data_IF_621704252783
#
_entry.id   IF_621704252783
#
_cell.length_a   1.000
_cell.length_b   1.000
_cell.length_c   1.000
_cell.angle_alpha   90.00
_cell.angle_beta   90.00
_cell.angle_gamma   90.00
#
_symmetry.space_group_name_H-M   'P 1'
#
loop_
_entity.id
_entity.type
_entity.pdbx_description
1 polymer ?
#
# COMPACT_ATOMS: atom_id res chain seq x y z
N UNK A 1 -1.03 17.33 -17.24
CA UNK A 1 -3.07 16.91 -16.80
C UNK A 1 -3.71 17.19 -17.17
N UNK A 2 -4.45 16.73 -18.51
CA UNK A 2 -5.12 16.62 -19.44
C UNK A 2 -6.80 15.89 -18.45
N UNK A 3 -7.41 17.14 -18.57
CA UNK A 3 -9.06 16.49 -18.16
C UNK A 3 -10.43 16.21 -19.44
N UNK A 4 -9.59 16.43 -20.72
CA UNK A 4 -10.58 16.03 -22.10
C UNK A 4 -10.53 14.57 -21.96
N UNK A 5 -10.10 13.09 -21.72
CA UNK A 5 -10.63 12.32 -22.56
C UNK A 5 -11.34 11.08 -21.22
N UNK A 6 -12.10 11.45 -21.07
CA UNK A 6 -12.93 10.51 -20.14
C UNK A 6 -14.52 10.36 -20.81
N UNK A 7 -14.70 10.79 -21.85
CA UNK A 7 -15.70 11.07 -22.16
C UNK A 7 -16.42 9.83 -22.64
N UNK A 8 -15.82 8.68 -23.35
CA UNK A 8 -16.04 7.53 -23.82
C UNK A 8 -16.40 6.16 -22.51
N UNK A 9 -16.16 6.58 -20.86
CA UNK A 9 -15.74 5.64 -20.21
C UNK A 9 -16.78 6.29 -19.00
N UNK A 10 -17.44 5.22 -18.10
CA UNK A 10 -17.89 5.44 -17.30
C UNK A 10 -17.14 5.63 -15.49
N UNK A 11 -17.17 6.82 -15.04
CA UNK A 11 -16.34 7.19 -14.13
C UNK A 11 -16.26 5.86 -13.22
N UNK A 12 -14.71 6.52 -12.69
CA UNK A 12 -14.37 5.29 -11.50
C UNK A 12 -14.82 5.93 -10.26
N UNK A 13 -15.11 4.56 -9.74
CA UNK A 13 -15.56 5.00 -7.99
C UNK A 13 -15.06 6.13 -7.16
N UNK A 14 -13.74 6.10 -7.56
CA UNK A 14 -13.28 7.71 -6.76
C UNK A 14 -14.12 9.16 -6.83
N UNK A 15 -14.53 9.22 -8.56
CA UNK A 15 -15.41 10.30 -8.95
C UNK A 15 -16.96 9.74 -8.25
N UNK A 16 -17.28 9.08 -8.08
CA UNK A 16 -18.82 8.27 -7.51
C UNK A 16 -18.24 8.61 -5.86
N UNK A 17 -17.63 8.85 -5.49
CA UNK A 17 -17.22 8.91 -3.89
C UNK A 17 -17.46 10.30 -3.73
N UNK A 18 -16.42 10.72 -4.33
CA UNK A 18 -16.21 12.39 -4.11
C UNK A 18 -17.76 13.21 -4.18
N UNK A 19 -18.42 12.89 -5.39
CA UNK A 19 -20.00 13.37 -5.87
C UNK A 19 -20.77 12.94 -4.41
N UNK A 20 -20.55 11.91 -3.24
CA UNK A 20 -21.16 11.63 -1.88
C UNK A 20 -21.01 12.40 -1.42
N UNK A 21 -19.49 12.73 -1.25
CA UNK A 21 -18.73 13.63 -0.16
C UNK A 21 -18.59 15.62 -0.64
N UNK A 22 -19.79 15.40 -1.70
CA UNK A 22 -20.22 16.76 -1.91
C UNK A 22 -19.12 17.64 -2.83
N UNK A 23 -17.43 16.83 -2.93
CA UNK A 23 -16.56 17.26 -3.81
C UNK A 23 -16.92 16.85 -5.20
N UNK A 24 -17.91 16.51 -5.69
CA UNK A 24 -18.04 15.88 -7.08
C UNK A 24 -18.06 16.66 -8.25
N UNK A 25 -17.40 16.52 -9.08
CA UNK A 25 -17.39 17.28 -10.76
C UNK A 25 -18.34 17.64 -11.51
N UNK A 26 -18.96 18.61 -11.81
CA UNK A 26 -20.32 18.61 -12.13
C UNK A 26 -20.48 17.92 -13.57
N UNK A 27 -19.26 17.59 -14.70
CA UNK A 27 -19.51 16.61 -15.65
C UNK A 27 -19.89 15.10 -14.86
N UNK A 28 -19.47 15.12 -14.23
CA UNK A 28 -19.58 13.33 -13.45
C UNK A 28 -20.99 12.78 -12.84
N UNK A 29 -21.49 14.74 -12.43
CA UNK A 29 -23.27 14.28 -11.75
C UNK A 29 -23.99 14.40 -13.22
N UNK A 30 -23.52 14.82 -14.17
CA UNK A 30 -24.19 15.42 -15.31
C UNK A 30 -24.32 13.84 -16.59
N UNK A 31 -22.71 13.05 -15.61
CA UNK A 31 -23.04 11.62 -16.45
C UNK A 31 -23.87 10.77 -15.51
N UNK A 32 -24.21 11.07 -14.69
CA UNK A 32 -24.85 10.01 -13.67
C UNK A 32 -26.68 10.24 -13.49
N UNK A 33 -26.82 11.21 -14.19
CA UNK A 33 -28.00 11.63 -14.87
C UNK A 33 -28.30 10.72 -15.68
N UNK A 34 -27.84 10.39 -16.45
CA UNK A 34 -28.18 10.12 -17.84
C UNK A 34 -27.80 8.59 -17.92
N UNK A 35 -26.97 8.61 -17.12
CA UNK A 35 -26.46 6.73 -17.15
C UNK A 35 -26.48 5.52 -15.86
N UNK A 36 -27.99 4.99 -16.47
CA UNK A 36 -28.44 4.17 -15.46
C UNK A 36 -27.35 3.42 -14.27
N UNK A 37 -26.45 2.75 -15.26
CA UNK A 37 -25.25 1.51 -14.24
C UNK A 37 -24.80 2.72 -13.47
N UNK A 38 -24.37 4.23 -13.68
CA UNK A 38 -23.61 4.42 -12.64
C UNK A 38 -24.72 5.42 -11.83
N UNK A 39 -25.90 5.63 -12.20
CA UNK A 39 -27.08 5.64 -10.83
C UNK A 39 -27.14 4.56 -9.95
N UNK A 40 -27.10 3.83 -10.65
CA UNK A 40 -27.08 2.42 -9.48
C UNK A 40 -26.13 1.88 -8.62
N UNK A 41 -24.99 2.58 -9.28
CA UNK A 41 -23.70 2.27 -9.01
C UNK A 41 -23.34 3.42 -7.72
N UNK A 42 -23.57 4.74 -7.88
CA UNK A 42 -23.90 5.33 -6.99
C UNK A 42 -24.88 5.18 -5.84
N UNK A 43 -26.12 5.03 -5.79
CA UNK A 43 -27.03 4.36 -4.96
C UNK A 43 -26.79 3.39 -3.92
N UNK A 44 -25.45 1.79 -4.90
CA UNK A 44 -25.21 1.20 -3.86
C UNK A 44 -24.43 1.69 -2.87
N UNK A 45 -23.58 2.96 -3.23
CA UNK A 45 -22.56 2.88 -2.71
C UNK A 45 -23.08 4.16 -1.43
N UNK A 46 -23.88 4.92 -2.06
CA UNK A 46 -25.10 5.58 -0.47
C UNK A 46 -25.84 4.50 0.19
N UNK A 47 -26.20 3.50 -0.03
CA UNK A 47 -26.54 2.62 0.62
C UNK A 47 -25.33 2.15 1.73
N UNK A 48 -24.67 1.52 0.86
CA UNK A 48 -23.31 1.14 1.79
C UNK A 48 -22.72 2.25 2.93
N UNK A 49 -22.78 3.41 2.88
CA UNK A 49 -22.37 5.00 3.40
C UNK A 49 -23.04 4.71 4.56
N UNK A 50 -24.60 4.74 4.39
CA UNK A 50 -25.79 4.57 5.16
C UNK A 50 -25.78 3.80 6.22
N UNK A 51 -25.97 2.25 5.66
CA UNK A 51 -25.72 1.27 6.23
C UNK A 51 -24.45 1.06 7.75
N UNK A 52 -23.10 1.53 7.22
CA UNK A 52 -22.12 2.00 7.88
C UNK A 52 -22.14 2.93 8.90
N UNK A 53 -23.16 4.12 8.66
CA UNK A 53 -23.29 5.35 9.03
C UNK A 53 -23.85 4.76 10.67
N UNK A 54 -25.09 4.26 9.99
CA UNK A 54 -26.61 3.53 11.28
C UNK A 54 -25.96 2.80 12.34
N UNK A 55 -24.52 1.62 11.83
CA UNK A 55 -23.91 0.96 12.40
C UNK A 55 -22.94 1.00 13.26
N UNK A 56 -22.41 2.62 12.89
CA UNK A 56 -21.22 2.84 13.62
C UNK A 56 -22.44 3.88 14.72
N UNK A 57 -23.36 4.44 14.60
CA UNK A 57 -24.09 5.17 15.71
C UNK A 57 -24.53 4.47 16.29
N UNK A 58 -24.89 3.11 16.18
CA UNK A 58 -25.27 2.14 17.21
C UNK A 58 -24.29 1.55 18.03
N UNK A 59 -23.37 1.65 17.74
CA UNK A 59 -21.96 1.68 18.31
C UNK A 59 -21.79 2.59 19.05
N UNK A 60 -21.52 3.86 18.65
CA UNK A 60 -21.15 5.10 19.62
C UNK A 60 -22.26 5.28 20.79
N UNK A 61 -23.39 5.07 20.59
CA UNK A 61 -24.32 4.75 21.27
C UNK A 61 -24.32 4.34 22.53
N UNK A 62 -23.76 2.99 22.78
CA UNK A 62 -23.56 2.60 23.54
C UNK A 62 -22.21 2.40 24.37
N UNK A 63 -21.28 3.33 24.21
CA UNK A 63 -19.90 4.12 24.23
C UNK A 63 -20.00 4.57 25.61
N UNK A 64 -21.21 5.04 26.11
CA UNK A 64 -21.30 4.89 27.26
C UNK A 64 -20.62 4.67 28.20
N UNK A 65 -19.54 5.26 28.77
CA UNK A 65 -18.43 4.46 29.58
C UNK A 65 -18.89 3.33 30.16
N UNK A 66 -18.62 2.41 29.68
CA UNK A 66 -18.57 0.67 30.36
C UNK A 66 -17.39 1.12 31.30
N UNK A 67 -18.28 0.78 32.87
CA UNK A 67 -17.13 0.81 33.62
C UNK A 67 -15.98 -0.09 33.31
N UNK A 68 -14.72 0.31 33.30
CA UNK A 68 -13.39 -0.49 32.65
C UNK A 68 -13.46 -1.63 33.69
N UNK A 69 -13.71 -1.56 35.16
CA UNK A 69 -13.45 -2.74 35.52
C UNK A 69 -14.41 -4.04 35.45
N UNK A 70 -15.38 -3.32 34.80
CA UNK A 70 -16.59 -4.74 34.70
C UNK A 70 -15.97 -4.88 33.13
N UNK A 71 -15.61 -4.31 31.93
CA UNK A 71 -15.09 -4.73 31.03
C UNK A 71 -14.35 -5.85 31.33
N UNK A 72 -13.47 -5.16 31.92
CA UNK A 72 -11.63 -6.04 32.13
C UNK A 72 -12.37 -7.61 32.85
N UNK A 73 -13.61 -7.34 33.75
CA UNK A 73 -13.60 -8.69 34.38
C UNK A 73 -14.32 -10.12 33.42
N UNK A 74 -15.22 -9.34 32.19
CA UNK A 74 -15.62 -9.62 31.49
C UNK A 74 -14.41 -10.36 30.50
N UNK A 75 -13.53 -9.51 30.31
CA UNK A 75 -12.83 -10.16 29.45
C UNK A 75 -11.87 -11.53 30.02
N UNK A 76 -11.77 -11.24 30.97
CA UNK A 76 -10.83 -12.10 31.83
C UNK A 76 -12.17 -13.52 31.94
N UNK A 77 -13.19 -13.61 32.59
CA UNK A 77 -13.86 -14.19 32.29
C UNK A 77 -14.55 -15.48 30.93
N UNK A 78 -14.31 -14.76 30.24
CA UNK A 78 -14.33 -15.39 28.77
C UNK A 78 -12.76 -16.35 28.17
N UNK A 79 -11.96 -15.26 28.90
CA UNK A 79 -10.04 -16.27 28.79
C UNK A 79 -9.95 -16.93 30.09
N UNK A 80 -10.93 -17.17 31.37
CA UNK A 80 -10.56 -18.58 32.02
C UNK A 80 -10.60 -19.63 31.32
N UNK A 81 -10.26 -20.43 30.61
CA UNK A 81 -10.02 -21.78 30.13
C UNK A 81 -11.34 -22.20 30.98
N UNK A 82 -12.12 -22.33 30.44
CA UNK A 82 -13.50 -23.48 31.03
C UNK A 82 -13.07 -24.82 30.57
N UNK A 83 -12.09 -25.28 31.50
CA UNK A 83 -12.11 -27.04 31.53
C UNK A 83 -13.42 -27.80 31.75
N UNK A 84 -13.79 -27.83 30.29
CA UNK A 84 -14.65 -28.53 30.08
C UNK A 84 -14.13 -30.16 30.08
N UNK A 85 -13.72 -30.59 30.88
CA UNK A 85 -13.78 -32.15 30.61
C UNK A 85 -14.25 -32.50 29.82
N UNK A 86 -13.64 -32.92 28.68
CA UNK A 86 -13.76 -33.39 27.35
C UNK A 86 -13.01 -34.62 27.97
N UNK A 87 -14.64 -35.45 28.22
CA UNK A 87 -14.16 -36.88 28.67
C UNK A 87 -14.20 -37.64 27.05
N UNK A 88 -12.48 -37.68 27.11
CA UNK A 88 -11.70 -38.31 25.59
C UNK A 88 -11.45 -39.72 26.11
N UNK A 89 -12.88 -40.14 25.80
CA UNK A 89 -12.37 -42.14 25.79
C UNK A 89 -12.37 -42.28 24.16
N UNK A 90 -11.20 -41.97 23.98
CA UNK A 90 -10.72 -41.58 22.52
C UNK A 90 -9.24 -41.27 22.11
N UNK A 91 -8.30 -40.79 23.00
CA UNK A 91 -7.33 -39.95 22.88
C UNK A 91 -6.31 -39.93 23.95
N UNK A 92 -6.10 -40.44 24.74
CA UNK A 92 -5.41 -40.65 26.15
C UNK A 92 -3.70 -40.83 25.67
N UNK A 93 -3.38 -41.78 24.87
CA UNK A 93 -2.26 -42.66 24.37
C UNK A 93 -0.76 -41.65 24.68
N UNK A 94 -1.46 -40.55 23.17
CA UNK A 94 -0.85 -39.33 22.83
C UNK A 94 -0.23 -38.41 24.12
N UNK A 95 -1.13 -37.82 24.59
CA UNK A 95 -0.77 -37.34 26.30
C UNK A 95 0.09 -37.93 27.11
N UNK A 96 -0.43 -39.36 27.42
CA UNK A 96 0.75 -39.75 28.42
C UNK A 96 2.18 -40.25 28.11
N UNK A 97 2.17 -40.51 26.32
CA UNK A 97 3.88 -40.15 25.98
C UNK A 97 4.42 -38.82 26.35
N UNK A 98 3.63 -37.88 26.48
CA UNK A 98 4.23 -36.33 26.18
C UNK A 98 4.57 -36.24 27.98
N UNK A 99 3.81 -36.58 28.89
CA UNK A 99 3.94 -36.61 30.40
C UNK A 99 4.96 -37.01 30.85
N UNK A 100 5.74 -38.21 30.60
CA UNK A 100 6.45 -38.67 30.74
C UNK A 100 8.49 -38.13 30.88
N UNK A 101 8.87 -37.88 31.86
CA UNK A 101 9.94 -37.68 32.01
C UNK A 101 11.43 -38.19 31.29
N UNK A 102 11.04 -39.45 30.63
CA UNK A 102 12.31 -40.18 30.26
C UNK A 102 12.08 -39.28 28.25
N UNK A 103 10.51 -39.41 27.88
CA UNK A 103 9.97 -39.06 26.77
C UNK A 103 10.56 -37.66 26.54
N UNK A 104 10.74 -36.52 27.41
CA UNK A 104 11.25 -34.95 27.47
C UNK A 104 12.71 -35.30 27.25
N UNK A 105 13.34 -36.42 28.07
CA UNK A 105 14.74 -36.41 27.48
C UNK A 105 14.94 -36.89 26.07
N UNK A 106 14.18 -38.00 25.77
CA UNK A 106 14.59 -38.33 24.29
C UNK A 106 13.87 -37.40 23.60
N UNK A 107 13.12 -36.26 23.47
CA UNK A 107 12.55 -35.39 22.51
C UNK A 107 14.02 -34.09 22.49
N UNK A 108 14.25 -34.04 23.48
CA UNK A 108 15.49 -32.91 23.45
C UNK A 108 16.58 -33.41 22.66
N UNK A 109 17.02 -34.67 22.81
CA UNK A 109 18.29 -35.23 21.94
C UNK A 109 17.94 -35.35 20.60
N UNK A 110 17.03 -35.78 20.16
CA UNK A 110 16.27 -36.11 18.76
C UNK A 110 16.12 -34.57 18.42
N UNK A 111 15.56 -33.70 18.69
CA UNK A 111 15.44 -32.18 18.22
C UNK A 111 17.33 -31.41 18.07
N UNK A 112 17.86 -31.90 19.22
CA UNK A 112 19.20 -31.40 19.17
C UNK A 112 19.72 -32.10 17.42
N UNK A 113 19.83 -33.38 17.34
CA UNK A 113 20.00 -34.35 16.45
C UNK A 113 19.58 -33.77 14.90
N UNK A 114 18.04 -33.31 14.99
CA UNK A 114 17.63 -32.59 13.70
C UNK A 114 17.95 -31.42 13.50
N UNK A 115 18.19 -30.43 14.57
CA UNK A 115 19.28 -29.20 13.99
C UNK A 115 20.25 -29.13 13.56
N UNK A 116 21.16 -30.26 13.85
CA UNK A 116 22.76 -30.83 13.56
C UNK A 116 22.48 -31.03 12.14
N UNK A 117 21.33 -32.02 12.32
CA UNK A 117 21.18 -32.59 10.41
C UNK A 117 21.18 -31.42 9.17
N UNK A 118 19.66 -30.43 9.74
CA UNK A 118 19.03 -28.91 9.15
C UNK A 118 20.57 -28.37 8.53
N UNK A 119 21.75 -28.13 9.57
CA UNK A 119 22.39 -27.06 9.44
C UNK A 119 23.18 -27.99 8.41
N UNK A 120 24.13 -28.79 8.64
CA UNK A 120 24.85 -29.62 8.23
C UNK A 120 23.97 -30.16 6.58
N UNK A 121 22.78 -29.99 5.94
CA UNK A 121 22.17 -30.28 5.00
C UNK A 121 21.35 -28.87 3.83
N UNK A 122 21.84 -27.51 5.26
CA UNK A 122 21.20 -26.54 4.50
C UNK A 122 22.63 -25.91 3.49
N UNK A 123 22.01 -25.95 2.25
CA UNK A 123 22.89 -25.55 1.09
C UNK A 123 23.15 -23.68 1.36
N UNK A 124 23.45 -22.91 2.24
CA UNK A 124 23.74 -21.24 2.27
C UNK A 124 24.22 -21.07 0.96
N UNK A 125 24.83 -22.22 0.07
CA UNK A 125 25.72 -21.34 -1.12
C UNK A 125 24.10 -20.92 -2.45
N UNK A 126 23.33 -21.65 -1.93
CA UNK A 126 21.83 -21.36 -3.35
C UNK A 126 21.02 -20.17 -2.83
N UNK A 127 21.05 -19.45 -1.95
CA UNK A 127 20.35 -18.18 -1.40
C UNK A 127 21.03 -17.19 -1.27
N UNK A 128 22.71 -16.79 -1.61
CA UNK A 128 22.82 -15.76 -2.06
C UNK A 128 23.05 -15.43 -3.56
N UNK A 129 23.16 -16.25 -4.69
CA UNK A 129 23.30 -16.23 -5.63
C UNK A 129 21.41 -15.80 -5.83
N UNK A 130 20.23 -15.92 -5.50
CA UNK A 130 19.29 -15.29 -5.99
C UNK A 130 19.08 -13.75 -5.36
N UNK A 131 19.50 -13.70 -4.51
CA UNK A 131 19.90 -12.31 -3.82
C UNK A 131 20.62 -11.65 -4.61
N UNK A 132 21.91 -11.67 -5.18
CA UNK A 132 22.74 -11.22 -6.09
C UNK A 132 21.81 -10.71 -7.63
N UNK A 133 20.67 -11.50 -7.91
CA UNK A 133 20.06 -11.46 -8.89
C UNK A 133 18.98 -10.83 -8.95
N UNK A 134 18.64 -10.61 -7.78
CA UNK A 134 17.75 -9.53 -7.15
C UNK A 134 17.87 -7.99 -7.50
N UNK A 135 19.53 -8.06 -7.09
CA UNK A 135 20.03 -6.18 -7.08
C UNK A 135 20.66 -5.85 -8.51
N UNK A 136 20.54 -7.45 -9.09
CA UNK A 136 20.93 -6.65 -10.55
C UNK A 136 20.10 -5.65 -11.75
N UNK A 137 19.94 -4.85 -10.66
CA UNK A 137 19.46 -3.10 -11.73
C UNK A 137 19.34 -3.63 -12.94
N UNK A 138 18.25 -3.40 -13.09
CA UNK A 138 17.71 -3.04 -14.52
C UNK A 138 18.25 -1.74 -15.07
N UNK A 139 19.32 -1.91 -15.92
CA UNK A 139 20.22 -0.21 -16.62
C UNK A 139 19.15 0.14 -16.98
N UNK A 140 19.16 1.27 -16.71
CA UNK A 140 17.86 2.52 -16.86
C UNK A 140 18.37 2.63 -18.79
N UNK A 141 17.55 1.58 -19.62
CA UNK A 141 17.68 2.45 -20.82
C UNK A 141 17.66 3.85 -21.28
N UNK A 142 18.58 4.88 -20.84
CA UNK A 142 18.52 5.59 -20.98
C UNK A 142 18.33 6.32 -22.70
N UNK A 143 17.21 6.16 -22.86
CA UNK A 143 16.04 6.95 -24.22
C UNK A 143 17.06 7.67 -24.55
N UNK A 144 18.10 7.88 -25.08
CA UNK A 144 18.91 9.11 -25.67
C UNK A 144 17.27 9.30 -26.69
N UNK A 145 16.99 10.73 -26.54
CA UNK A 145 16.26 11.67 -27.39
C UNK A 145 17.19 11.99 -28.28
N UNK A 146 17.32 11.29 -29.59
CA UNK A 146 18.13 12.27 -30.51
C UNK A 146 17.28 13.81 -30.72
N UNK A 147 18.40 14.83 -29.93
CA UNK A 147 17.46 16.13 -30.67
C UNK A 147 18.48 16.43 -32.41
N UNK A 148 17.92 15.86 -33.14
CA UNK A 148 18.15 16.27 -34.64
C UNK A 148 17.62 17.30 -34.41
N UNK A 149 18.88 18.47 -34.19
CA UNK A 149 19.06 19.73 -34.35
C UNK A 149 19.51 19.91 -36.09
N UNK A 150 18.72 19.30 -36.95
CA UNK A 150 19.32 19.89 -38.38
C UNK A 150 18.12 19.91 -38.96
N UNK A 151 17.14 20.14 -38.44
CA UNK A 151 16.13 21.41 -39.47
C UNK A 151 16.40 22.60 -39.44
N UNK A 152 16.66 22.98 -40.28
CA UNK A 152 17.17 24.86 -41.02
C UNK A 152 16.04 25.53 -40.90
N UNK A 153 14.40 25.38 -40.28
CA UNK A 153 13.44 26.28 -40.66
C UNK A 153 13.20 26.46 -39.52
N UNK A 154 13.93 25.87 -38.09
CA UNK A 154 13.29 26.06 -36.69
C UNK A 154 14.19 27.29 -36.28
N UNK A 155 15.39 28.13 -36.80
CA UNK A 155 16.31 28.80 -36.33
C UNK A 155 15.16 30.39 -36.43
N UNK A 156 14.62 30.25 -37.63
CA UNK A 156 13.80 31.92 -37.79
C UNK A 156 12.76 31.84 -36.78
N UNK A 157 12.40 31.27 -35.96
CA UNK A 157 11.52 31.09 -34.33
C UNK A 157 12.20 32.47 -33.50
N UNK A 158 13.21 32.14 -33.75
CA UNK A 158 14.38 32.43 -32.90
C UNK A 158 15.35 34.02 -33.10
N UNK A 159 14.94 34.26 -34.15
CA UNK A 159 15.69 35.49 -35.05
C UNK A 159 14.65 36.25 -35.00
N UNK A 160 13.46 36.23 -34.89
CA UNK A 160 12.20 36.91 -34.25
C UNK A 160 11.96 37.18 -32.85
N UNK A 161 12.73 36.89 -32.00
CA UNK A 161 12.66 37.73 -30.82
C UNK A 161 13.91 38.40 -30.44
N UNK A 162 12.84 40.09 -30.76
CA UNK A 162 13.81 40.91 -30.29
C UNK A 162 14.66 41.18 -28.97
N UNK A 163 15.79 41.85 -29.63
CA UNK A 163 17.21 41.72 -28.91
C UNK A 163 17.20 42.63 -27.31
N UNK A 164 15.75 43.20 -27.00
CA UNK A 164 14.99 43.66 -26.11
C UNK A 164 14.75 43.18 -24.63
N UNK A 165 15.01 42.09 -24.71
CA UNK A 165 13.78 40.86 -23.69
C UNK A 165 15.25 40.18 -22.96
N UNK A 166 16.77 40.23 -23.17
CA UNK A 166 17.47 39.98 -22.87
C UNK A 166 17.86 39.97 -21.32
N UNK A 167 17.92 41.42 -21.34
CA UNK A 167 18.04 42.05 -19.46
C UNK A 167 17.02 41.60 -19.13
N UNK A 168 15.83 41.87 -19.07
CA UNK A 168 14.94 41.41 -18.11
C UNK A 168 15.27 39.97 -17.20
N UNK A 169 15.21 39.01 -18.25
CA UNK A 169 15.42 37.65 -18.24
C UNK A 169 16.67 36.99 -16.86
N UNK A 170 17.70 37.97 -17.66
CA UNK A 170 19.08 37.94 -16.65
C UNK A 170 18.85 38.10 -15.30
N UNK A 171 18.02 39.25 -15.39
CA UNK A 171 17.69 39.84 -13.67
C UNK A 171 16.91 38.89 -13.03
N UNK A 172 15.60 38.38 -13.56
CA UNK A 172 15.07 37.05 -12.99
C UNK A 172 16.06 35.80 -12.88
N UNK A 173 17.40 35.40 -14.27
CA UNK A 173 17.63 34.53 -13.55
C UNK A 173 18.97 34.24 -12.44
N UNK A 174 19.75 35.93 -12.18
CA UNK A 174 20.17 36.04 -10.80
C UNK A 174 19.29 35.96 -9.52
N UNK A 175 17.84 36.61 -9.52
CA UNK A 175 17.19 36.08 -8.81
C UNK A 175 16.20 35.04 -7.81
N UNK A 176 17.21 33.80 -8.85
CA UNK A 176 16.39 32.63 -8.72
C UNK A 176 17.78 31.77 -7.89
N UNK A 177 18.64 32.56 -7.08
CA UNK A 177 19.83 32.01 -5.91
C UNK A 177 20.67 31.17 -6.88
N UNK A 178 22.26 31.40 -6.44
CA UNK A 178 23.37 30.15 -6.78
C UNK A 178 22.80 29.07 -6.36
N UNK A 179 22.95 28.00 -7.89
CA UNK A 179 22.69 26.92 -7.88
C UNK A 179 23.83 25.94 -7.45
N UNK A 180 24.23 25.90 -6.00
CA UNK A 180 25.88 25.17 -5.79
C UNK A 180 25.53 23.21 -6.69
N UNK A 181 25.81 23.15 -7.18
CA UNK A 181 26.15 22.00 -7.72
C UNK A 181 27.47 21.46 -7.39
N UNK A 182 26.75 20.53 -6.49
CA UNK A 182 27.97 19.70 -5.70
C UNK A 182 28.37 18.49 -6.63
N UNK A 183 29.34 18.83 -7.63
CA UNK A 183 30.29 17.99 -8.22
C UNK A 183 31.02 17.85 -7.80
N UNK A 184 31.51 16.51 -6.90
CA UNK A 184 32.68 16.49 -6.01
C UNK A 184 33.46 15.73 -6.84
N UNK A 185 34.19 16.21 -7.79
CA UNK A 185 35.58 15.03 -8.09
C UNK A 185 36.36 15.01 -7.11
N UNK A 186 36.50 13.97 -6.57
CA UNK A 186 37.34 13.76 -5.76
C UNK A 186 38.64 12.88 -6.73
N UNK A 187 39.56 12.84 -6.67
CA UNK A 187 40.81 12.48 -7.04
C UNK A 187 40.91 11.40 -8.35
#
# INVERSE_FOLDING_TARGET
MSLGDRIRGCPPDGALRALIDGEGDPLTRGHVDVCVRCAQRLARLTDTVTGVATAMDWLSTDSRAADPTTAYRRFNATRTPSHRRFDSTGGSWMRDIWTRPRTRAVAALATVVVLMLAVSFSPMATVANDFLNQFRVQKFAAITIPVNLSDPGKTALFETMTHGDHSEMSSQFSALGSFDTTFNVNK
#
